data_IF_980576464282
#
_entry.id   IF_980576464282
#
_cell.length_a   1.000
_cell.length_b   1.000
_cell.length_c   1.000
_cell.angle_alpha   90.00
_cell.angle_beta   90.00
_cell.angle_gamma   90.00
#
_symmetry.space_group_name_H-M   'P 1'
#
loop_
_entity.id
_entity.type
_entity.pdbx_description
1 polymer ?
#
# COMPACT_ATOMS: atom_id res chain seq x y z
N UNK A 1 -0.10 1.44 -1.45
CA UNK A 1 -0.84 1.05 0.37
C UNK A 1 -0.76 2.31 0.97
N UNK A 2 -1.02 3.68 1.18
CA UNK A 2 -1.47 4.68 1.33
C UNK A 2 -2.59 5.03 0.75
N UNK A 3 -2.69 5.33 -0.02
CA UNK A 3 -3.69 5.60 -1.41
C UNK A 3 -4.27 4.59 -1.31
N UNK A 4 -4.26 3.74 -1.50
CA UNK A 4 -5.37 2.10 -1.63
C UNK A 4 -6.37 2.27 -0.24
N UNK A 5 -5.52 3.01 1.04
CA UNK A 5 -6.34 2.95 2.22
C UNK A 5 -7.34 4.36 2.02
N UNK A 6 -7.15 5.35 1.18
CA UNK A 6 -8.05 6.09 1.48
C UNK A 6 -8.89 6.41 0.38
N UNK A 7 -8.48 5.75 -0.92
CA UNK A 7 -9.71 5.33 -1.66
C UNK A 7 -10.44 4.62 -1.83
N UNK A 8 -9.91 3.13 -1.52
CA UNK A 8 -10.52 1.94 -1.54
C UNK A 8 -10.15 1.72 -2.45
N UNK A 9 -9.35 1.53 -3.26
CA UNK A 9 -9.13 1.27 -5.01
C UNK A 9 -8.03 0.35 -5.04
N UNK A 10 -8.07 -0.97 -5.14
CA UNK A 10 -6.97 -1.75 -5.06
C UNK A 10 -6.03 -1.57 -6.30
N UNK A 11 -4.88 -1.17 -6.20
CA UNK A 11 -4.05 -0.60 -7.49
C UNK A 11 -3.27 -1.59 -8.37
N UNK A 12 -2.66 -2.58 -7.75
CA UNK A 12 -2.23 -3.50 -8.03
C UNK A 12 -3.64 -4.46 -8.94
N UNK A 13 -4.83 -4.89 -9.02
CA UNK A 13 -5.48 -5.54 -9.08
C UNK A 13 -6.08 -4.46 -10.41
N UNK A 14 -6.17 -3.34 -10.23
CA UNK A 14 -6.14 -2.43 -11.34
C UNK A 14 -5.41 -2.41 -12.55
N UNK A 15 -4.53 -2.96 -12.30
CA UNK A 15 -3.73 -2.40 -13.03
C UNK A 15 -3.73 -4.10 -14.20
N UNK A 16 -4.06 -5.00 -13.45
CA UNK A 16 -4.11 -6.49 -14.06
C UNK A 16 -5.48 -6.20 -14.80
N UNK A 17 -6.74 -5.89 -14.76
CA UNK A 17 -7.45 -5.84 -15.77
C UNK A 17 -7.41 -4.33 -16.53
N UNK A 18 -6.51 -3.57 -16.05
CA UNK A 18 -6.20 -2.83 -17.67
C UNK A 18 -5.66 -3.75 -18.56
N UNK A 19 -4.48 -4.58 -18.04
CA UNK A 19 -3.59 -5.33 -19.05
C UNK A 19 -4.90 -6.81 -19.76
N UNK A 20 -5.50 -7.04 -19.32
CA UNK A 20 -7.13 -7.73 -19.30
C UNK A 20 -7.55 -7.18 -20.40
N UNK A 21 -7.37 -5.71 -20.94
CA UNK A 21 -8.35 -4.88 -21.00
C UNK A 21 -9.71 -4.38 -21.12
N UNK A 22 -9.33 -3.99 -19.61
CA UNK A 22 -10.67 -3.37 -19.15
C UNK A 22 -10.77 -1.96 -19.11
N UNK A 23 -11.28 -1.09 -19.54
CA UNK A 23 -11.63 -0.03 -19.00
C UNK A 23 -11.71 0.78 -18.04
N UNK A 24 -11.11 2.03 -17.49
CA UNK A 24 -11.38 2.69 -16.19
C UNK A 24 -12.96 2.89 -16.43
N UNK A 25 -13.25 3.09 -15.33
CA UNK A 25 -14.56 3.54 -15.38
C UNK A 25 -15.98 2.43 -15.23
N UNK A 26 -15.43 1.10 -15.95
CA UNK A 26 -16.37 0.05 -15.96
C UNK A 26 -16.15 -0.79 -14.78
N UNK A 27 -16.64 -1.76 -13.97
CA UNK A 27 -16.90 -2.21 -12.93
C UNK A 27 -16.08 -3.78 -12.85
N UNK A 28 -15.54 -3.76 -14.55
CA UNK A 28 -14.76 -4.87 -14.58
C UNK A 28 -13.10 -4.55 -14.32
N UNK A 29 -12.51 -2.80 -14.82
CA UNK A 29 -11.40 -2.72 -14.20
C UNK A 29 -11.45 -2.29 -12.71
N UNK A 30 -12.22 -2.42 -12.09
CA UNK A 30 -11.87 -2.56 -10.88
C UNK A 30 -11.95 -0.82 -10.14
N UNK A 31 -11.40 0.11 -10.75
CA UNK A 31 -11.30 1.69 -10.79
C UNK A 31 -12.76 1.98 -11.10
N UNK A 32 -13.21 2.94 -10.07
CA UNK A 32 -14.71 3.81 -10.58
C UNK A 32 -14.22 4.85 -11.24
N UNK A 33 -15.26 5.56 -11.96
CA UNK A 33 -15.53 6.50 -12.69
C UNK A 33 -14.96 7.80 -11.66
N UNK A 34 -14.04 8.87 -12.58
CA UNK A 34 -13.49 9.65 -11.74
C UNK A 34 -14.32 10.52 -10.71
N UNK A 35 -15.86 11.07 -11.26
CA UNK A 35 -16.72 11.62 -10.35
C UNK A 35 -17.07 10.84 -9.02
N UNK A 36 -16.73 9.16 -8.84
CA UNK A 36 -17.22 8.27 -8.28
C UNK A 36 -16.04 8.25 -6.83
N UNK A 37 -14.65 8.52 -7.19
CA UNK A 37 -13.66 8.33 -6.97
C UNK A 37 -13.83 9.29 -5.41
N UNK A 38 -13.66 9.14 -4.03
CA UNK A 38 -13.69 9.65 -2.90
C UNK A 38 -12.91 9.62 -2.34
N UNK A 39 -12.20 10.39 -1.27
CA UNK A 39 -10.83 10.50 -0.12
C UNK A 39 -11.84 10.51 1.09
N UNK A 40 -11.79 9.18 1.91
CA UNK A 40 -12.23 8.91 3.05
C UNK A 40 -10.99 8.76 3.71
N UNK A 41 -10.77 9.36 4.66
CA UNK A 41 -9.72 9.67 5.91
C UNK A 41 -8.53 9.60 5.88
N UNK A 42 -7.66 9.91 6.10
CA UNK A 42 -5.94 9.91 5.89
C UNK A 42 -5.39 8.63 6.39
N UNK A 43 -4.21 8.14 5.88
CA UNK A 43 -3.36 6.98 5.47
C UNK A 43 -1.91 7.53 5.43
N UNK A 44 -0.86 6.88 6.53
CA UNK A 44 0.80 7.31 6.15
C UNK A 44 1.47 5.65 6.06
N UNK A 45 2.40 5.78 5.97
CA UNK A 45 3.31 4.53 5.33
C UNK A 45 5.03 5.09 6.14
N UNK A 46 5.24 4.43 6.54
CA UNK A 46 6.76 4.60 7.29
C UNK A 46 7.42 2.75 6.86
N UNK A 47 8.19 2.94 6.71
CA UNK A 47 9.45 1.67 6.29
C UNK A 47 9.90 1.57 6.88
N UNK A 48 10.34 0.21 7.50
CA UNK A 48 11.02 0.03 8.14
C UNK A 48 12.15 -0.91 7.69
N UNK A 49 13.76 -0.70 7.95
CA UNK A 49 14.60 -0.85 7.50
C UNK A 49 15.38 -1.41 8.46
N UNK A 50 17.06 -1.97 7.96
CA UNK A 50 17.94 -2.06 8.50
C UNK A 50 18.49 -1.35 9.31
N UNK A 51 18.48 0.25 8.69
CA UNK A 51 19.53 1.23 9.30
C UNK A 51 19.48 1.90 10.67
N UNK A 52 20.66 1.85 11.36
CA UNK A 52 20.77 1.80 12.42
C UNK A 52 20.84 3.57 12.78
N UNK A 53 19.80 4.19 13.30
CA UNK A 53 20.11 5.60 13.47
C UNK A 53 20.98 6.43 14.65
N UNK A 54 21.76 5.14 15.32
CA UNK A 54 22.96 5.23 16.52
C UNK A 54 24.37 5.25 15.51
N UNK A 55 23.85 4.37 14.41
CA UNK A 55 25.11 4.61 13.77
C UNK A 55 25.48 4.96 12.40
N UNK A 56 24.56 6.22 12.63
CA UNK A 56 24.27 6.92 11.01
C UNK A 56 23.73 6.31 10.16
N UNK A 57 22.88 5.62 10.31
CA UNK A 57 21.83 4.93 9.13
C UNK A 57 22.52 4.23 8.34
N UNK A 58 23.97 3.89 9.19
CA UNK A 58 24.27 2.60 8.09
C UNK A 58 23.56 1.29 7.81
N UNK A 59 23.58 0.51 6.75
CA UNK A 59 22.82 -1.18 6.88
C UNK A 59 23.24 -2.03 7.73
N UNK A 60 22.68 -2.58 8.62
CA UNK A 60 23.09 -3.24 9.66
C UNK A 60 22.40 -4.71 9.12
N UNK A 61 22.77 -5.86 8.70
CA UNK A 61 22.83 -7.16 8.12
C UNK A 61 23.08 -8.33 9.38
N UNK A 62 22.28 -9.63 8.99
CA UNK A 62 22.75 -10.83 9.23
C UNK A 62 21.33 -11.37 9.75
N UNK A 63 21.21 -12.73 10.35
CA UNK A 63 20.50 -13.72 10.38
C UNK A 63 18.78 -12.95 11.73
N UNK A 64 17.98 -12.45 11.26
CA UNK A 64 16.65 -12.45 12.13
C UNK A 64 15.93 -13.59 13.08
N UNK A 65 16.72 -13.24 14.02
CA UNK A 65 16.22 -14.26 15.07
C UNK A 65 14.98 -14.65 15.64
N UNK A 66 14.07 -13.80 15.98
CA UNK A 66 12.70 -13.26 16.02
C UNK A 66 11.99 -12.22 15.63
N UNK A 67 10.55 -12.76 14.78
CA UNK A 67 10.18 -11.39 14.13
C UNK A 67 8.89 -11.30 15.01
N UNK A 68 7.96 -10.41 14.80
CA UNK A 68 6.77 -10.35 15.42
C UNK A 68 5.94 -8.85 14.64
N UNK A 69 5.08 -8.74 14.10
CA UNK A 69 4.46 -7.53 13.42
C UNK A 69 3.52 -7.48 14.04
N UNK A 70 3.22 -5.76 13.79
CA UNK A 70 1.71 -5.10 14.25
C UNK A 70 0.75 -5.52 13.69
N UNK A 71 -0.68 -5.67 14.19
CA UNK A 71 -1.83 -5.90 13.43
C UNK A 71 -2.76 -5.07 14.36
N UNK A 72 -3.91 -5.04 13.67
CA UNK A 72 -5.34 -4.34 14.54
C UNK A 72 -5.78 -3.38 13.68
N UNK A 73 -6.98 -2.73 13.87
CA UNK A 73 -8.09 -2.01 13.07
C UNK A 73 -6.76 -0.51 12.43
N UNK A 74 -6.98 -0.78 11.13
CA UNK A 74 -6.02 0.35 10.62
C UNK A 74 -4.58 -0.20 10.64
N UNK A 75 -4.03 -0.51 11.12
CA UNK A 75 -2.56 -1.47 10.68
C UNK A 75 -2.57 -2.37 9.92
N UNK A 76 -1.57 -1.97 8.92
CA UNK A 76 -1.75 -2.75 7.23
C UNK A 76 -0.33 -2.67 7.69
#
# INVERSE_FOLDING_TARGET
TVTEQVTGIDIVKAQIHILDGFAIGTPESGVPAQKDIRLNGHALQCRITTEDPEHNFIPDYGRITAYRGATGFGIR
#
